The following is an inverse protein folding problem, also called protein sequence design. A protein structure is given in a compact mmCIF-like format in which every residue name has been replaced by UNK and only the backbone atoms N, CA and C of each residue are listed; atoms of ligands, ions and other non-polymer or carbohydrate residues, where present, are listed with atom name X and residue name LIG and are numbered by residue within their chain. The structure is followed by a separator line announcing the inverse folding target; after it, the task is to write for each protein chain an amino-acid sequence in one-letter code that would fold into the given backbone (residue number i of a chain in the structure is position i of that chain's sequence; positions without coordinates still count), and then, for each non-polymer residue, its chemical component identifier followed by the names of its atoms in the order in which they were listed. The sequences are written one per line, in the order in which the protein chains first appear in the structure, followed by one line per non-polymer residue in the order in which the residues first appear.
data_IF_560165424890
#
_entry.id   IF_560165424890
#
_cell.length_a   1.000
_cell.length_b   1.000
_cell.length_c   1.000
_cell.angle_alpha   90.00
_cell.angle_beta   90.00
_cell.angle_gamma   90.00
#
_symmetry.space_group_name_H-M   'P 1'
#
loop_
_entity.id
_entity.type
_entity.pdbx_description
1 polymer ?
#
# COMPACT_ATOMS: atom_id res chain seq x y z
N UNK A 1 -26.45 12.04 10.86
CA UNK A 1 -26.33 11.49 9.38
C UNK A 1 -24.24 12.12 8.94
N UNK A 2 -23.66 11.06 8.82
CA UNK A 2 -21.65 10.16 9.32
C UNK A 2 -21.37 11.84 8.54
N UNK A 3 -21.73 12.26 7.39
CA UNK A 3 -20.77 13.32 6.53
C UNK A 3 -22.34 14.57 6.75
N UNK A 4 -21.53 15.79 6.65
CA UNK A 4 -22.69 16.85 7.05
C UNK A 4 -22.97 17.53 5.93
N UNK A 5 -22.58 16.97 4.83
CA UNK A 5 -21.90 17.86 3.72
C UNK A 5 -22.45 17.06 2.05
N UNK A 6 -23.21 17.28 1.34
CA UNK A 6 -23.86 16.94 0.18
C UNK A 6 -22.78 17.16 -1.12
N UNK A 7 -21.78 15.75 -1.07
CA UNK A 7 -20.64 15.48 -1.82
C UNK A 7 -20.98 14.60 -2.88
N UNK A 8 -20.22 15.05 -4.17
CA UNK A 8 -20.64 13.88 -5.21
C UNK A 8 -18.99 12.76 -5.17
N UNK A 9 -19.09 12.17 -5.56
CA UNK A 9 -17.60 11.12 -5.65
C UNK A 9 -16.77 12.03 -7.04
N UNK A 10 -15.61 11.56 -6.14
CA UNK A 10 -14.52 12.76 -6.97
C UNK A 10 -13.76 11.38 -7.85
N UNK A 11 -13.87 11.71 -8.94
CA UNK A 11 -13.11 10.55 -9.61
C UNK A 11 -11.52 10.87 -9.61
N UNK A 12 -10.40 10.23 -9.81
CA UNK A 12 -9.37 10.48 -10.30
C UNK A 12 -8.90 10.03 -11.46
N UNK A 13 -7.74 10.63 -12.05
CA UNK A 13 -6.92 10.63 -13.54
C UNK A 13 -6.80 9.50 -13.50
N UNK A 14 -6.50 8.59 -15.02
CA UNK A 14 -6.10 7.66 -15.04
C UNK A 14 -4.64 7.93 -15.59
N UNK A 15 -3.72 8.02 -14.48
CA UNK A 15 -2.12 8.29 -14.52
C UNK A 15 -1.83 7.72 -13.63
N UNK A 16 -0.78 6.94 -13.88
CA UNK A 16 0.27 6.45 -12.60
C UNK A 16 0.77 7.62 -11.93
N UNK A 17 0.51 7.53 -11.07
CA UNK A 17 1.52 8.38 -9.87
C UNK A 17 2.88 8.28 -8.86
N UNK A 18 2.64 6.94 -8.81
CA UNK A 18 3.48 6.69 -7.92
C UNK A 18 5.21 6.29 -8.60
N UNK A 19 5.96 6.46 -7.46
CA UNK A 19 7.67 6.13 -7.95
C UNK A 19 8.10 4.56 -7.34
N UNK A 20 8.69 4.00 -7.93
CA UNK A 20 9.76 2.81 -6.37
C UNK A 20 10.10 3.39 -5.65
N UNK A 21 9.81 3.01 -4.49
CA UNK A 21 9.57 2.93 -3.83
C UNK A 21 10.25 1.64 -2.53
N UNK A 22 10.79 0.43 -3.31
CA UNK A 22 11.02 -0.75 -2.50
C UNK A 22 12.28 -0.30 -2.04
N UNK A 23 13.53 0.12 -1.79
CA UNK A 23 14.36 0.04 -0.70
C UNK A 23 14.00 1.10 0.40
N UNK A 24 13.04 2.06 0.79
CA UNK A 24 12.58 2.75 1.53
C UNK A 24 11.61 2.25 2.42
N UNK A 25 10.88 1.05 1.78
CA UNK A 25 9.81 -0.09 2.25
C UNK A 25 10.16 -0.94 2.88
N UNK A 26 11.57 -1.48 2.14
CA UNK A 26 12.07 -2.58 2.58
C UNK A 26 13.15 -2.28 4.09
N UNK A 27 13.57 -1.17 3.75
CA UNK A 27 14.24 -0.80 5.32
C UNK A 27 13.67 -1.24 6.54
N UNK A 28 12.58 -0.98 6.82
CA UNK A 28 11.64 -0.33 8.03
C UNK A 28 11.13 -1.93 7.99
N UNK A 29 11.28 -3.06 7.05
CA UNK A 29 10.63 -4.34 7.22
C UNK A 29 11.50 -5.13 8.54
N UNK A 30 10.42 -5.94 8.34
CA UNK A 30 11.00 -7.21 10.36
C UNK A 30 11.84 -8.04 9.28
N UNK A 31 11.34 -8.87 8.24
CA UNK A 31 12.49 -9.78 7.25
C UNK A 31 11.59 -9.46 5.98
N UNK A 32 12.96 -9.14 5.07
CA UNK A 32 13.31 -9.17 3.69
C UNK A 32 13.83 -10.10 2.81
N UNK A 33 13.73 -11.09 1.82
CA UNK A 33 14.63 -11.81 1.63
C UNK A 33 14.27 -11.59 -0.91
N UNK A 34 15.27 -11.58 -1.26
CA UNK A 34 14.92 -11.14 -2.82
C UNK A 34 13.92 -10.39 -3.40
N UNK A 35 13.89 -9.31 -2.22
CA UNK A 35 12.88 -8.66 -2.55
C UNK A 35 11.76 -8.75 -2.23
N UNK A 36 11.57 -10.14 -1.67
CA UNK A 36 9.91 -9.94 -0.78
C UNK A 36 9.76 -10.17 0.24
N UNK A 37 8.79 -9.43 1.11
CA UNK A 37 8.42 -9.55 2.59
C UNK A 37 8.31 -10.98 2.65
N UNK A 38 9.13 -11.71 3.74
CA UNK A 38 8.95 -12.98 4.72
C UNK A 38 7.92 -13.40 5.50
N UNK A 39 6.78 -14.00 5.43
CA UNK A 39 5.85 -13.88 6.40
C UNK A 39 5.18 -15.48 6.71
N UNK A 40 5.50 -15.72 7.90
CA UNK A 40 5.05 -17.41 8.66
C UNK A 40 4.05 -17.94 7.74
N UNK A 41 4.06 -18.77 7.43
CA UNK A 41 3.37 -19.80 6.74
C UNK A 41 2.82 -20.79 7.77
N UNK A 42 1.43 -20.63 8.30
CA UNK A 42 1.13 -21.47 8.78
C UNK A 42 0.54 -22.98 8.10
N UNK A 43 0.82 -24.07 8.86
CA UNK A 43 0.50 -24.74 8.13
C UNK A 43 -0.34 -26.11 9.18
N UNK A 44 -0.97 -26.64 8.74
CA UNK A 44 -1.51 -27.68 9.79
C UNK A 44 -1.40 -28.83 9.26
#
# INVERSE_FOLDING_TARGET
MAHAQEVYQRLREDVATETDRRAAFQAIAPAVENGLYLVPRVID
#
